data_IF_918145414551
#
_entry.id   IF_918145414551
#
_cell.length_a   1.000
_cell.length_b   1.000
_cell.length_c   1.000
_cell.angle_alpha   90.00
_cell.angle_beta   90.00
_cell.angle_gamma   90.00
#
_symmetry.space_group_name_H-M   'P 1'
#
loop_
_entity.id
_entity.type
_entity.pdbx_description
1 polymer ?
#
# COMPACT_ATOMS: atom_id res chain seq x y z
N UNK A 1 4.60 21.98 35.76
CA UNK A 1 5.64 21.99 34.93
C UNK A 1 5.78 22.44 33.43
N UNK A 2 6.49 23.44 33.68
CA UNK A 2 6.54 23.36 31.49
C UNK A 2 7.72 22.51 30.97
N UNK A 3 7.22 21.48 29.95
CA UNK A 3 8.51 20.46 29.52
C UNK A 3 8.86 21.32 28.56
N UNK A 4 10.74 21.44 28.43
CA UNK A 4 11.10 21.91 27.49
C UNK A 4 12.01 20.73 26.82
N UNK A 5 12.64 21.07 25.60
CA UNK A 5 13.51 20.31 25.29
C UNK A 5 14.55 19.61 25.84
N UNK A 6 14.72 18.91 25.44
CA UNK A 6 16.37 17.63 25.95
C UNK A 6 15.38 17.52 27.88
N UNK A 7 14.53 17.79 28.41
CA UNK A 7 14.05 17.20 29.50
C UNK A 7 13.83 15.63 29.41
N UNK A 8 14.18 14.72 30.52
CA UNK A 8 13.80 13.57 30.94
C UNK A 8 12.44 13.27 31.74
N UNK A 9 11.52 12.42 31.16
CA UNK A 9 10.25 12.26 31.89
C UNK A 9 10.09 10.78 31.86
N UNK A 10 9.11 10.45 33.36
CA UNK A 10 8.70 9.27 33.20
C UNK A 10 7.72 9.34 32.25
N UNK A 11 6.97 8.41 31.92
CA UNK A 11 5.85 8.41 30.81
C UNK A 11 5.25 7.14 30.79
N UNK A 12 3.50 6.85 31.07
CA UNK A 12 2.74 5.72 30.73
C UNK A 12 2.11 6.14 29.38
N UNK A 13 2.38 4.94 28.70
CA UNK A 13 1.16 5.45 26.99
C UNK A 13 0.35 4.57 26.95
N UNK A 14 -0.14 5.39 26.81
CA UNK A 14 -1.96 5.44 27.36
C UNK A 14 -2.91 4.70 25.84
N UNK A 15 -2.05 5.07 24.48
CA UNK A 15 -2.73 5.04 23.37
C UNK A 15 -1.75 4.88 22.28
N UNK A 16 -2.17 4.79 20.94
CA UNK A 16 -1.55 5.36 19.71
C UNK A 16 -2.03 5.92 18.66
N UNK A 17 -1.31 6.71 17.86
CA UNK A 17 -2.07 7.71 16.94
C UNK A 17 -2.10 6.72 15.81
N UNK A 18 -2.95 7.04 14.58
CA UNK A 18 -3.29 6.89 13.47
C UNK A 18 -1.71 6.58 12.19
N UNK A 19 -0.83 6.95 13.10
CA UNK A 19 0.48 6.32 12.65
C UNK A 19 1.42 5.28 13.14
N UNK A 20 0.90 5.25 13.96
CA UNK A 20 1.59 4.18 15.30
C UNK A 20 2.52 4.90 16.27
N UNK A 21 2.43 5.82 16.74
CA UNK A 21 3.46 6.88 17.89
C UNK A 21 1.98 6.78 19.27
N UNK A 22 3.07 6.15 20.09
CA UNK A 22 2.44 6.32 21.22
C UNK A 22 2.05 7.02 21.56
N UNK A 23 0.99 7.82 22.35
CA UNK A 23 0.30 9.07 23.54
C UNK A 23 0.41 8.31 24.56
N UNK A 24 1.40 9.50 25.22
CA UNK A 24 1.35 9.68 26.54
C UNK A 24 1.06 10.34 27.53
N UNK A 25 0.72 11.13 28.72
CA UNK A 25 0.27 12.53 28.91
C UNK A 25 1.09 13.19 30.42
N UNK A 26 2.10 13.63 30.52
CA UNK A 26 2.55 14.33 31.36
C UNK A 26 2.13 15.48 32.19
N UNK A 27 1.70 15.77 33.17
CA UNK A 27 0.49 16.51 33.66
C UNK A 27 -0.59 16.94 32.84
N UNK A 28 -1.13 16.25 31.80
CA UNK A 28 -2.01 16.64 30.68
C UNK A 28 -1.54 17.33 29.95
N UNK A 29 -0.87 17.19 29.36
CA UNK A 29 0.33 17.70 28.18
C UNK A 29 0.55 16.04 27.27
N UNK A 30 0.06 16.35 26.19
CA UNK A 30 0.15 15.21 25.32
C UNK A 30 1.66 15.01 24.95
N UNK A 31 2.48 13.69 24.83
CA UNK A 31 3.72 13.69 24.25
C UNK A 31 3.59 12.60 23.22
N UNK A 32 3.86 12.32 22.17
CA UNK A 32 4.37 11.31 21.07
C UNK A 32 5.67 10.86 21.50
N UNK A 33 5.61 9.47 21.00
CA UNK A 33 6.97 8.49 21.33
C UNK A 33 6.79 7.48 20.35
N UNK A 34 7.53 7.35 19.62
CA UNK A 34 7.71 6.21 18.78
C UNK A 34 8.30 4.71 18.98
N UNK A 35 8.08 3.73 18.69
CA UNK A 35 8.92 2.70 18.97
C UNK A 35 8.50 2.07 20.58
N UNK A 36 6.93 3.21 21.03
CA UNK A 36 6.75 2.18 22.23
C UNK A 36 5.10 1.57 22.06
N UNK A 37 4.72 0.78 22.94
CA UNK A 37 3.47 0.35 23.02
C UNK A 37 2.46 0.10 24.31
N UNK A 38 1.15 0.85 23.70
CA UNK A 38 0.42 0.83 24.81
C UNK A 38 0.41 -0.40 26.16
N UNK A 39 0.71 0.79 27.43
CA UNK A 39 1.36 -0.09 28.99
C UNK A 39 2.49 -0.03 28.57
N UNK A 40 3.38 0.50 28.27
CA UNK A 40 4.54 0.82 28.48
C UNK A 40 4.95 1.87 29.68
N UNK A 41 5.46 2.12 30.55
CA UNK A 41 6.34 2.77 31.32
C UNK A 41 7.62 2.82 30.77
N UNK A 42 7.90 4.41 30.56
CA UNK A 42 9.42 4.30 30.03
C UNK A 42 9.71 6.03 30.56
N UNK A 43 11.34 5.88 30.34
CA UNK A 43 12.03 7.40 30.74
C UNK A 43 11.87 7.57 29.20
N UNK A 44 10.74 9.14 28.97
CA UNK A 44 10.98 9.60 27.53
C UNK A 44 12.03 10.78 27.66
N UNK A 45 12.85 10.91 26.19
CA UNK A 45 13.63 12.31 26.20
C UNK A 45 12.84 13.37 24.84
N UNK A 46 12.92 14.38 25.51
CA UNK A 46 12.40 15.46 25.06
C UNK A 46 12.64 15.85 23.54
N UNK A 47 12.65 15.63 22.47
CA UNK A 47 13.54 16.22 21.49
C UNK A 47 12.85 17.45 20.83
N UNK A 48 11.41 17.70 20.99
CA UNK A 48 10.81 18.98 20.57
C UNK A 48 9.50 19.31 21.13
N UNK A 49 9.45 20.42 21.63
CA UNK A 49 8.40 21.30 22.55
C UNK A 49 7.46 22.16 21.10
N UNK A 50 6.08 21.92 21.19
CA UNK A 50 5.02 22.96 20.68
C UNK A 50 4.52 23.54 21.88
N UNK A 51 3.45 24.24 21.26
CA UNK A 51 2.48 25.00 21.99
C UNK A 51 1.62 24.17 22.72
N UNK A 52 1.40 22.27 21.98
CA UNK A 52 0.18 21.77 22.70
C UNK A 52 0.63 20.44 22.63
N UNK A 53 1.74 20.33 22.10
CA UNK A 53 1.95 18.85 22.47
C UNK A 53 4.10 18.65 22.58
N UNK A 54 4.17 17.73 23.15
CA UNK A 54 5.83 17.58 22.78
C UNK A 54 6.11 15.84 21.90
N UNK A 55 7.24 16.04 21.26
CA UNK A 55 7.60 14.83 21.05
C UNK A 55 8.85 14.20 21.66
N UNK A 56 9.21 13.35 21.45
CA UNK A 56 10.21 12.25 22.45
C UNK A 56 10.45 11.11 21.93
N UNK A 57 11.52 10.38 22.37
CA UNK A 57 11.90 9.40 21.78
C UNK A 57 12.17 8.68 23.44
N UNK A 58 12.33 7.28 23.11
CA UNK A 58 12.42 6.61 23.95
C UNK A 58 13.99 6.68 24.47
N UNK A 59 13.98 6.74 26.00
CA UNK A 59 15.70 6.80 26.55
C UNK A 59 15.56 5.59 27.10
N UNK A 60 14.85 4.51 27.82
CA UNK A 60 14.37 3.69 28.75
C UNK A 60 13.29 2.87 28.79
N UNK A 61 13.07 1.90 28.94
CA UNK A 61 12.00 0.84 28.80
C UNK A 61 11.52 0.40 30.47
N UNK A 62 11.13 1.44 31.44
CA UNK A 62 10.88 0.62 32.88
C UNK A 62 10.43 -0.25 32.90
N UNK A 63 8.97 -0.09 32.58
CA UNK A 63 8.00 -1.28 32.66
C UNK A 63 7.42 -1.84 31.06
N UNK A 64 7.75 -2.54 30.58
CA UNK A 64 7.19 -2.96 29.27
C UNK A 64 5.46 -3.60 29.68
N UNK A 65 4.71 -3.30 28.46
CA UNK A 65 3.65 -3.62 28.43
C UNK A 65 3.72 -5.20 28.16
N UNK A 66 2.48 -5.83 28.90
CA UNK A 66 2.50 -7.03 28.45
C UNK A 66 2.14 -7.87 27.37
N UNK A 67 1.81 -6.38 26.32
CA UNK A 67 1.53 -6.30 24.56
C UNK A 67 2.80 -6.41 23.60
N UNK A 68 4.41 -5.88 24.77
CA UNK A 68 5.69 -5.60 23.81
C UNK A 68 6.14 -7.00 23.67
N UNK A 69 6.46 -7.60 22.49
CA UNK A 69 7.42 -8.71 22.10
C UNK A 69 8.66 -7.92 21.39
N UNK A 70 10.00 -8.89 21.41
CA UNK A 70 10.76 -8.31 20.75
C UNK A 70 10.65 -8.30 19.19
N UNK A 71 11.31 -7.79 18.70
CA UNK A 71 11.44 -7.27 17.35
C UNK A 71 12.19 -8.15 16.65
N UNK A 72 11.86 -8.94 15.79
CA UNK A 72 12.65 -9.92 14.96
C UNK A 72 13.32 -9.36 13.32
N UNK A 73 13.24 -7.59 13.75
CA UNK A 73 14.10 -6.99 12.69
C UNK A 73 15.32 -5.99 13.30
N UNK A 74 16.56 -6.45 13.46
CA UNK A 74 17.61 -5.37 13.86
C UNK A 74 17.51 -3.82 13.55
N UNK A 75 16.76 -3.52 12.56
CA UNK A 75 16.97 -1.95 12.10
C UNK A 75 15.59 -1.76 11.98
N UNK A 76 14.59 -2.13 12.93
CA UNK A 76 13.34 -1.53 13.33
C UNK A 76 13.22 -0.28 14.25
N UNK A 77 13.95 0.26 15.07
CA UNK A 77 14.77 0.90 15.67
C UNK A 77 14.91 2.28 14.81
N UNK A 78 15.47 1.97 13.83
CA UNK A 78 16.18 3.24 12.96
C UNK A 78 15.07 3.34 11.72
N UNK A 79 14.92 2.33 11.34
CA UNK A 79 13.96 2.26 9.82
C UNK A 79 12.61 2.98 9.68
N UNK A 80 12.01 3.41 9.10
CA UNK A 80 10.69 4.23 9.13
C UNK A 80 9.42 2.96 8.74
N UNK A 81 9.97 1.84 7.88
CA UNK A 81 9.32 1.19 7.53
C UNK A 81 7.91 0.42 8.18
N UNK A 82 8.16 0.12 9.52
CA UNK A 82 7.45 -0.83 10.47
C UNK A 82 7.31 0.38 11.97
N UNK A 83 5.94 0.28 11.99
CA UNK A 83 5.47 0.60 13.93
C UNK A 83 5.09 -0.44 14.30
N UNK A 84 4.98 -1.44 14.20
CA UNK A 84 4.25 -2.30 15.14
C UNK A 84 5.28 -4.05 14.90
N UNK A 85 6.90 -3.64 15.19
CA UNK A 85 7.53 -4.94 14.99
C UNK A 85 7.46 -4.98 17.02
N UNK A 86 6.98 -4.26 17.32
CA UNK A 86 7.36 -4.36 19.01
C UNK A 86 5.92 -4.61 19.66
N UNK A 87 5.08 -5.11 18.75
CA UNK A 87 3.85 -5.14 19.32
C UNK A 87 3.53 -6.89 19.09
N UNK A 88 2.61 -7.29 19.73
CA UNK A 88 2.05 -8.79 19.32
C UNK A 88 0.67 -8.96 18.99
N UNK A 89 1.19 -9.40 17.54
CA UNK A 89 0.18 -9.47 16.12
C UNK A 89 -1.46 -9.21 16.85
N UNK A 90 -2.23 -10.02 17.39
CA UNK A 90 -3.38 -9.84 18.13
C UNK A 90 -3.80 -8.18 18.64
N UNK A 91 -3.14 -7.94 19.35
CA UNK A 91 -3.04 -6.55 19.76
C UNK A 91 -2.73 -5.29 18.70
N UNK A 92 -2.03 -5.60 17.75
CA UNK A 92 -2.16 -4.72 16.61
C UNK A 92 -3.18 -4.50 16.00
N UNK A 93 -3.85 -5.87 15.72
CA UNK A 93 -5.14 -6.09 15.15
C UNK A 93 -6.47 -5.47 15.66
N UNK A 94 -5.96 -5.56 17.11
CA UNK A 94 -7.21 -4.62 17.56
C UNK A 94 -7.16 -3.12 17.70
N UNK A 95 -6.08 -2.62 17.64
CA UNK A 95 -5.77 -0.93 17.63
C UNK A 95 -6.25 -0.84 15.97
N UNK A 96 -6.13 -1.76 14.94
CA UNK A 96 -5.84 -1.25 13.81
C UNK A 96 -7.93 -1.17 13.85
N UNK A 97 -8.83 -1.92 14.14
CA UNK A 97 -9.82 -2.00 14.32
C UNK A 97 -10.76 -0.76 15.09
N UNK A 98 -10.02 -0.63 16.05
CA UNK A 98 -10.14 0.51 16.94
C UNK A 98 -10.37 1.67 16.46
N UNK A 99 -9.16 1.63 15.07
CA UNK A 99 -8.91 2.75 14.43
C UNK A 99 -10.19 3.49 13.34
N UNK A 100 -10.49 2.66 13.28
CA UNK A 100 -11.92 2.55 11.97
C UNK A 100 -12.95 2.34 12.84
N UNK A 101 -13.57 1.84 13.81
CA UNK A 101 -14.57 2.29 14.87
C UNK A 101 -14.68 3.63 15.35
N UNK A 102 -13.28 3.81 15.09
CA UNK A 102 -13.21 5.89 15.83
C UNK A 102 -13.40 6.52 14.60
N UNK A 103 -12.91 6.39 13.37
CA UNK A 103 -13.37 7.26 12.50
C UNK A 103 -14.85 7.21 11.98
N UNK A 104 -15.43 5.78 11.84
CA UNK A 104 -16.80 6.07 11.99
C UNK A 104 -17.77 6.54 12.93
N UNK A 105 -17.66 6.08 13.93
CA UNK A 105 -17.81 7.08 15.00
C UNK A 105 -17.60 8.62 14.79
N UNK A 106 -16.67 8.94 14.99
CA UNK A 106 -16.18 10.27 15.67
C UNK A 106 -15.77 11.27 14.12
N UNK A 107 -16.14 10.70 12.76
CA UNK A 107 -15.62 11.23 11.69
C UNK A 107 -17.19 11.10 11.00
N UNK A 108 -18.12 9.79 10.97
CA UNK A 108 -18.61 9.62 10.00
C UNK A 108 -19.93 9.53 10.56
N UNK A 109 -20.30 9.49 12.19
CA UNK A 109 -20.89 9.63 13.01
C UNK A 109 -22.15 8.72 12.53
N UNK A 110 -21.20 7.87 12.53
CA UNK A 110 -22.21 6.54 12.13
C UNK A 110 -22.45 5.61 12.94
N UNK A 111 -23.86 5.06 13.43
CA UNK A 111 -23.90 4.04 14.18
C UNK A 111 -23.80 2.28 14.05
N UNK A 112 -22.63 2.25 13.66
CA UNK A 112 -21.97 0.88 13.03
C UNK A 112 -20.65 0.51 13.40
N UNK A 113 -19.80 -0.89 14.04
CA UNK A 113 -19.02 -0.91 13.93
C UNK A 113 -18.36 -1.93 12.87
N UNK A 114 -16.81 -2.24 13.09
CA UNK A 114 -16.31 -3.14 12.02
C UNK A 114 -17.18 -4.28 12.68
N UNK A 115 -17.58 -5.66 12.03
CA UNK A 115 -17.94 -6.80 12.50
C UNK A 115 -17.04 -7.67 12.68
N UNK A 116 -15.48 -7.40 11.51
CA UNK A 116 -14.44 -8.65 12.06
C UNK A 116 -13.45 -7.77 11.39
N UNK A 117 -12.56 -8.36 11.67
CA UNK A 117 -11.27 -7.74 11.22
C UNK A 117 -10.21 -9.12 10.68
N UNK A 118 -9.88 -8.68 9.67
CA UNK A 118 -9.24 -10.15 8.89
C UNK A 118 -7.99 -10.70 9.03
N UNK A 119 -7.50 -10.47 10.04
CA UNK A 119 -5.82 -10.79 10.12
C UNK A 119 -5.00 -11.70 8.66
N UNK A 120 -3.77 -11.64 9.11
CA UNK A 120 -2.90 -12.25 8.00
C UNK A 120 -2.23 -13.23 8.51
N UNK A 121 -2.40 -14.57 8.27
CA UNK A 121 -1.49 -15.99 8.56
C UNK A 121 -0.62 -15.35 8.54
N UNK A 122 0.53 -14.86 7.68
CA UNK A 122 1.80 -14.66 7.72
C UNK A 122 2.02 -13.43 8.09
N UNK A 123 2.88 -12.41 8.42
CA UNK A 123 3.17 -11.01 8.62
C UNK A 123 4.59 -11.18 8.58
N UNK A 124 5.19 -11.55 7.41
CA UNK A 124 6.65 -11.83 7.24
C UNK A 124 6.73 -12.23 5.75
N UNK A 125 7.37 -11.64 5.22
CA UNK A 125 7.81 -12.28 3.36
C UNK A 125 6.58 -11.84 2.43
N UNK A 126 5.56 -11.06 2.91
CA UNK A 126 4.35 -10.98 2.14
C UNK A 126 4.48 -10.13 0.64
N UNK A 127 5.11 -9.18 1.06
CA UNK A 127 5.32 -7.59 0.35
C UNK A 127 6.14 -8.36 -1.33
N UNK A 128 4.83 -7.92 -2.08
CA UNK A 128 5.23 -8.46 -3.59
C UNK A 128 6.12 -7.23 -4.57
N UNK A 129 6.57 -5.99 -3.97
CA UNK A 129 7.26 -4.54 -4.18
C UNK A 129 7.95 -4.54 -3.18
N UNK A 130 9.52 -4.26 -3.97
CA UNK A 130 10.46 -3.75 -2.70
C UNK A 130 10.82 -2.38 -3.32
N UNK A 131 10.97 -1.17 -2.71
CA UNK A 131 11.95 0.10 -4.03
C UNK A 131 13.41 0.33 -2.78
N UNK A 132 14.39 -0.28 -3.37
CA UNK A 132 15.32 0.47 -2.24
C UNK A 132 16.34 1.61 -2.99
N UNK A 133 16.54 2.16 -2.08
CA UNK A 133 16.97 3.56 -2.40
C UNK A 133 18.30 2.65 -2.03
N UNK A 134 19.70 3.40 -2.75
CA UNK A 134 20.79 3.12 -2.76
C UNK A 134 21.90 4.76 -2.37
N UNK A 135 23.04 4.06 -1.76
CA UNK A 135 24.13 5.00 -1.57
C UNK A 135 25.18 4.40 -1.94
N UNK A 136 26.43 4.85 -2.46
CA UNK A 136 27.48 3.83 -2.88
C UNK A 136 28.83 4.96 -2.44
N UNK A 137 29.40 4.34 -1.45
CA UNK A 137 30.27 4.86 -0.68
C UNK A 137 31.74 3.90 -1.19
N UNK A 138 32.99 4.13 -1.06
CA UNK A 138 33.81 3.53 -1.52
C UNK A 138 34.12 2.51 -2.08
N UNK A 139 33.19 2.30 -3.59
CA UNK A 139 32.58 1.53 -4.16
C UNK A 139 31.34 0.22 -3.86
N UNK A 140 31.30 0.72 -2.56
CA UNK A 140 30.64 -0.11 -2.01
C UNK A 140 28.90 -0.05 -1.84
N UNK A 141 28.05 -0.34 -2.60
CA UNK A 141 26.69 -0.41 -2.23
C UNK A 141 26.34 -0.62 -1.52
N UNK A 142 25.03 0.13 -0.55
CA UNK A 142 24.11 0.01 0.16
C UNK A 142 23.03 0.29 -0.15
N UNK A 143 22.05 -0.67 0.24
CA UNK A 143 20.63 -0.92 -0.37
C UNK A 143 19.77 -0.74 0.89
N UNK A 144 18.63 -0.14 1.41
CA UNK A 144 17.81 -0.34 2.39
C UNK A 144 16.56 0.12 2.09
N UNK A 145 15.75 1.34 3.19
CA UNK A 145 15.20 1.77 3.40
C UNK A 145 15.58 2.81 4.31
N UNK A 146 14.42 4.13 3.96
CA UNK A 146 14.90 5.44 4.45
C UNK A 146 14.82 5.53 6.05
N UNK A 147 14.93 5.86 7.00
CA UNK A 147 14.43 6.30 8.26
C UNK A 147 13.35 7.19 8.34
N UNK A 148 12.31 7.11 9.71
CA UNK A 148 11.36 8.03 9.74
C UNK A 148 11.43 9.61 9.39
N UNK A 149 10.88 10.00 8.21
CA UNK A 149 10.62 11.51 8.08
C UNK A 149 12.07 12.11 7.73
N UNK A 150 12.91 10.82 7.17
CA UNK A 150 14.24 11.09 6.36
C UNK A 150 14.74 10.66 5.34
N UNK A 151 15.08 11.20 4.70
CA UNK A 151 16.12 10.41 3.49
C UNK A 151 17.40 9.59 3.72
N UNK A 152 17.49 9.56 5.01
CA UNK A 152 19.08 8.92 5.19
C UNK A 152 18.22 7.30 5.01
N UNK A 153 19.53 6.82 4.50
CA UNK A 153 18.93 5.09 4.20
C UNK A 153 19.62 4.28 5.48
N UNK A 154 18.76 3.33 5.71
CA UNK A 154 19.30 2.39 6.73
C UNK A 154 19.09 1.21 6.00
N UNK A 155 20.63 0.67 6.06
CA UNK A 155 21.21 -0.74 5.27
C UNK A 155 20.06 -1.72 5.92
N UNK A 156 19.90 -2.52 4.82
CA UNK A 156 18.83 -3.56 5.06
C UNK A 156 18.32 -4.54 4.34
N UNK A 157 19.24 -5.92 3.96
CA UNK A 157 19.17 -6.47 3.12
C UNK A 157 18.19 -7.71 3.08
N UNK A 158 17.78 -8.22 4.79
CA UNK A 158 16.92 -8.82 5.07
C UNK A 158 15.67 -8.55 5.74
N UNK A 159 15.38 -7.52 4.54
CA UNK A 159 14.02 -6.82 5.48
C UNK A 159 12.81 -8.25 5.53
N UNK A 160 12.23 -8.20 7.00
CA UNK A 160 11.34 -9.56 7.20
C UNK A 160 9.75 -9.16 6.53
N UNK A 161 9.86 -8.18 5.51
CA UNK A 161 8.52 -7.50 4.84
C UNK A 161 8.86 -8.65 2.97
N UNK A 162 9.86 -8.39 3.11
CA UNK A 162 10.20 -8.51 1.78
C UNK A 162 10.44 -10.17 1.41
N UNK A 163 10.11 -10.37 0.22
CA UNK A 163 9.96 -12.06 -0.57
C UNK A 163 11.98 -12.00 -0.56
N UNK A 164 12.27 -13.13 0.15
CA UNK A 164 14.29 -13.74 0.63
C UNK A 164 14.69 -13.63 -0.82
N UNK A 165 13.98 -13.91 -2.02
CA UNK A 165 14.49 -13.75 -3.53
C UNK A 165 14.98 -12.50 -3.57
N UNK A 166 14.48 -11.56 -3.11
CA UNK A 166 14.65 -10.26 -3.01
C UNK A 166 16.73 -9.91 -2.79
N UNK A 167 17.10 -10.26 -1.64
CA UNK A 167 18.27 -10.57 -1.15
C UNK A 167 19.45 -10.99 -2.10
N UNK A 168 19.10 -12.04 -2.63
CA UNK A 168 19.68 -12.67 -4.06
C UNK A 168 20.01 -11.43 -5.21
N UNK A 169 19.02 -10.81 -5.34
CA UNK A 169 19.02 -9.88 -6.31
C UNK A 169 19.99 -8.68 -5.95
N UNK A 170 19.68 -8.09 -4.59
CA UNK A 170 20.39 -6.97 -4.18
C UNK A 170 22.12 -7.44 -4.01
N UNK A 171 22.17 -8.52 -3.76
CA UNK A 171 23.81 -9.35 -4.38
C UNK A 171 24.24 -9.42 -5.24
N UNK A 172 23.42 -9.57 -6.46
CA UNK A 172 23.63 -9.32 -7.90
C UNK A 172 23.60 -8.13 -8.46
N UNK A 173 23.02 -6.91 -8.01
CA UNK A 173 23.20 -5.30 -7.89
C UNK A 173 24.80 -4.50 -7.30
N UNK A 174 24.91 -5.48 -6.22
CA UNK A 174 26.30 -5.12 -5.58
C UNK A 174 27.71 -5.26 -6.64
N UNK A 175 27.65 -6.71 -6.70
CA UNK A 175 28.88 -7.44 -7.81
C UNK A 175 28.59 -6.55 -9.34
N UNK A 176 27.94 -6.45 -9.66
CA UNK A 176 27.68 -5.56 -10.63
C UNK A 176 28.02 -4.08 -10.74
N UNK A 177 27.74 -3.37 -9.40
CA UNK A 177 27.73 -2.14 -8.98
C UNK A 177 29.34 -2.01 -9.28
N UNK A 178 30.33 -2.76 -8.26
CA UNK A 178 31.94 -2.76 -7.98
C UNK A 178 32.26 -2.65 -9.45
N UNK A 179 31.92 -3.80 -10.51
CA UNK A 179 32.60 -4.18 -11.28
C UNK A 179 32.45 -3.48 -12.15
N UNK A 180 30.94 -2.49 -12.46
CA UNK A 180 30.64 -1.32 -13.68
C UNK A 180 31.22 0.23 -13.13
N UNK A 181 31.85 0.12 -12.05
CA UNK A 181 32.08 1.37 -11.45
C UNK A 181 30.92 2.40 -11.28
N UNK A 182 29.48 2.07 -10.89
CA UNK A 182 28.64 2.32 -11.06
C UNK A 182 28.61 3.65 -9.72
N UNK A 183 28.10 4.75 -10.11
CA UNK A 183 28.04 6.17 -8.79
C UNK A 183 26.06 6.00 -8.34
N UNK A 184 26.21 6.55 -6.64
CA UNK A 184 24.64 6.39 -6.84
C UNK A 184 24.33 8.08 -6.91
N UNK A 185 22.86 7.95 -7.54
CA UNK A 185 22.22 9.33 -7.59
C UNK A 185 22.26 10.28 -5.71
N UNK A 186 22.51 11.44 -6.19
CA UNK A 186 22.77 12.36 -5.01
C UNK A 186 21.47 13.14 -5.47
N UNK A 187 20.68 13.28 -4.48
CA UNK A 187 19.07 13.91 -4.45
C UNK A 187 19.52 15.58 -4.72
N UNK A 188 20.32 16.45 -3.53
CA UNK A 188 21.46 17.35 -3.97
C UNK A 188 21.33 18.03 -5.23
N UNK A 189 22.98 17.52 -5.39
CA UNK A 189 23.48 17.66 -6.41
C UNK A 189 22.76 17.41 -7.58
N UNK A 190 22.22 16.00 -8.11
CA UNK A 190 21.49 15.62 -9.02
C UNK A 190 22.39 15.07 -9.75
N UNK A 191 23.58 14.51 -9.40
CA UNK A 191 24.55 13.85 -10.05
C UNK A 191 24.40 12.19 -9.73
N UNK A 192 24.55 11.29 -10.49
CA UNK A 192 25.43 10.08 -10.25
C UNK A 192 24.21 9.17 -11.29
N UNK A 193 24.30 8.23 -11.65
CA UNK A 193 23.66 6.99 -11.95
C UNK A 193 22.47 6.32 -11.29
N UNK A 194 22.50 5.72 -10.50
CA UNK A 194 21.61 4.48 -9.98
C UNK A 194 20.65 5.31 -8.65
N UNK A 195 19.25 5.13 -9.14
CA UNK A 195 18.36 5.62 -7.84
C UNK A 195 18.21 5.09 -7.00
N UNK A 196 17.24 3.83 -7.34
CA UNK A 196 16.99 2.76 -6.51
C UNK A 196 16.65 1.52 -6.86
N UNK A 197 17.27 0.08 -6.81
CA UNK A 197 16.86 -1.10 -6.91
C UNK A 197 15.41 -1.20 -6.64
N UNK A 198 14.99 -1.99 -7.80
CA UNK A 198 13.34 -2.20 -7.63
C UNK A 198 12.88 -3.80 -7.96
N UNK A 199 12.37 -4.35 -7.32
CA UNK A 199 11.62 -5.51 -7.33
C UNK A 199 10.38 -5.97 -7.49
N UNK A 200 9.71 -6.97 -8.06
CA UNK A 200 8.35 -7.11 -7.95
C UNK A 200 8.52 -8.73 -7.99
N UNK A 201 7.16 -9.62 -7.61
CA UNK A 201 7.47 -10.78 -7.92
C UNK A 201 5.95 -11.08 -7.56
N UNK A 202 5.51 -12.22 -8.97
CA UNK A 202 3.99 -12.59 -8.70
C UNK A 202 3.97 -13.97 -7.87
N UNK A 203 3.54 -13.68 -6.71
CA UNK A 203 2.78 -14.93 -5.58
C UNK A 203 2.54 -15.90 -6.23
N UNK A 204 1.23 -16.10 -6.99
CA UNK A 204 1.21 -17.40 -7.87
C UNK A 204 2.02 -18.04 -7.88
N UNK A 205 2.81 -16.68 -8.80
CA UNK A 205 3.39 -17.60 -10.54
C UNK A 205 5.09 -17.93 -10.05
N UNK A 206 5.39 -17.24 -9.04
CA UNK A 206 6.80 -17.02 -8.43
C UNK A 206 8.14 -16.52 -9.41
N UNK A 207 6.61 -15.95 -10.28
CA UNK A 207 8.05 -14.60 -11.88
C UNK A 207 8.55 -13.31 -10.81
N UNK A 208 9.84 -13.41 -11.46
CA UNK A 208 10.29 -12.18 -10.47
C UNK A 208 10.89 -11.02 -11.75
N UNK A 209 10.81 -9.49 -11.27
CA UNK A 209 11.52 -8.49 -12.00
C UNK A 209 12.40 -7.82 -11.61
N UNK A 210 13.23 -7.37 -11.84
CA UNK A 210 14.01 -6.65 -11.44
C UNK A 210 14.17 -5.68 -12.21
N UNK A 211 14.45 -3.96 -11.82
CA UNK A 211 14.77 -2.83 -12.39
C UNK A 211 15.76 -2.14 -11.67
N UNK A 212 16.50 -1.80 -12.42
CA UNK A 212 17.23 -0.67 -11.60
C UNK A 212 16.76 0.82 -12.59
N UNK A 213 16.61 1.98 -11.00
CA UNK A 213 16.24 2.86 -11.20
C UNK A 213 17.13 4.03 -11.35
N UNK A 214 17.53 4.68 -13.18
CA UNK A 214 18.70 5.17 -13.42
C UNK A 214 18.48 6.77 -13.89
N UNK A 215 19.20 7.47 -13.63
CA UNK A 215 18.66 8.87 -13.89
C UNK A 215 19.72 9.18 -15.67
N UNK A 216 20.17 7.67 -16.17
CA UNK A 216 20.38 7.93 -17.59
C UNK A 216 19.39 7.31 -18.18
N UNK A 217 19.90 7.45 -20.07
CA UNK A 217 19.18 6.59 -20.88
C UNK A 217 20.18 5.05 -20.96
N UNK A 218 21.22 4.55 -20.03
CA UNK A 218 22.12 4.05 -20.23
C UNK A 218 22.55 3.05 -19.33
N UNK A 219 22.69 1.76 -19.36
CA UNK A 219 23.08 1.51 -18.12
C UNK A 219 24.50 0.43 -18.15
N UNK A 220 25.84 1.07 -17.96
CA UNK A 220 27.30 0.40 -18.16
C UNK A 220 26.67 -1.15 -17.93
N UNK A 221 27.68 -2.36 -18.43
CA UNK A 221 27.85 -3.39 -18.68
C UNK A 221 26.47 -3.82 -17.93
N UNK A 222 25.12 -3.59 -18.72
CA UNK A 222 24.27 -3.81 -18.68
C UNK A 222 23.75 -5.49 -18.63
N UNK A 223 24.46 -5.97 -19.74
CA UNK A 223 24.91 -7.62 -19.34
C UNK A 223 25.04 -8.61 -18.51
N UNK A 224 26.45 -7.80 -17.74
CA UNK A 224 26.94 -8.36 -16.67
C UNK A 224 25.59 -8.35 -15.61
N UNK A 225 25.01 -7.17 -15.24
CA UNK A 225 24.21 -6.76 -14.73
C UNK A 225 22.92 -8.12 -14.73
N UNK A 226 22.17 -8.55 -15.62
CA UNK A 226 21.63 -9.43 -16.71
C UNK A 226 21.85 -11.16 -16.16
N UNK A 227 23.38 -11.48 -16.74
CA UNK A 227 23.91 -12.58 -16.52
C UNK A 227 23.87 -13.02 -14.72
N UNK A 228 24.29 -11.76 -14.12
CA UNK A 228 24.39 -11.90 -12.67
C UNK A 228 22.84 -12.11 -11.64
N UNK A 229 21.90 -11.36 -11.98
CA UNK A 229 20.48 -11.89 -11.49
C UNK A 229 20.19 -13.16 -12.40
N UNK A 230 20.12 -13.79 -13.92
CA UNK A 230 19.99 -14.79 -13.61
C UNK A 230 20.04 -15.84 -13.33
N UNK A 231 21.43 -15.80 -12.85
CA UNK A 231 22.65 -16.54 -12.06
C UNK A 231 21.84 -16.94 -10.64
N UNK A 232 21.46 -15.79 -9.94
CA UNK A 232 21.26 -15.66 -8.43
C UNK A 232 19.87 -15.88 -8.38
N UNK A 233 18.91 -15.19 -8.96
CA UNK A 233 17.86 -14.70 -8.81
C UNK A 233 16.55 -16.18 -9.32
N UNK A 234 16.04 -16.57 -8.07
CA UNK A 234 15.20 -18.06 -8.86
C UNK A 234 13.75 -17.21 -9.10
N UNK A 235 13.40 -17.87 -10.02
CA UNK A 235 11.93 -17.11 -11.04
C UNK A 235 12.35 -16.05 -11.60
N UNK A 236 13.58 -15.41 -11.75
CA UNK A 236 13.29 -14.11 -12.85
C UNK A 236 12.77 -14.21 -14.33
N UNK A 237 12.17 -13.23 -14.23
CA UNK A 237 11.17 -13.32 -15.65
C UNK A 237 11.55 -12.27 -16.35
N UNK A 238 11.94 -11.16 -15.86
CA UNK A 238 12.06 -9.66 -16.35
C UNK A 238 13.24 -9.07 -15.69
N UNK A 239 14.22 -8.39 -16.24
CA UNK A 239 15.36 -7.17 -16.15
C UNK A 239 14.91 -5.99 -16.90
N UNK A 240 14.69 -4.94 -16.33
CA UNK A 240 14.54 -3.62 -16.84
C UNK A 240 14.77 -2.30 -16.66
N UNK A 241 15.48 -1.40 -17.13
CA UNK A 241 15.26 0.02 -16.85
C UNK A 241 14.81 0.59 -16.87
N UNK A 242 14.57 1.51 -15.20
CA UNK A 242 13.76 2.63 -15.40
C UNK A 242 14.18 4.10 -15.71
N UNK A 243 13.96 4.56 -16.08
CA UNK A 243 14.29 6.14 -16.69
C UNK A 243 13.72 7.29 -15.92
N UNK A 244 14.83 7.98 -14.72
CA UNK A 244 14.04 8.72 -13.59
C UNK A 244 15.20 9.66 -14.02
N UNK A 245 14.88 10.88 -14.66
CA UNK A 245 15.18 11.87 -14.64
C UNK A 245 15.01 13.45 -13.83
N UNK A 246 13.77 13.19 -13.39
CA UNK A 246 13.03 13.88 -12.12
C UNK A 246 13.84 14.42 -10.62
N UNK A 247 13.88 15.84 -10.57
CA UNK A 247 14.10 15.96 -9.21
C UNK A 247 12.60 16.18 -8.45
N UNK A 248 11.91 14.74 -8.10
CA UNK A 248 10.95 14.94 -7.25
C UNK A 248 11.25 13.14 -6.41
N UNK A 249 10.09 12.91 -5.43
CA UNK A 249 10.21 12.07 -4.96
C UNK A 249 9.20 10.98 -5.45
N UNK A 250 8.96 10.74 -6.65
CA UNK A 250 8.45 9.78 -7.76
C UNK A 250 9.79 9.06 -7.67
N UNK A 251 9.49 7.83 -7.48
CA UNK A 251 10.88 6.60 -7.55
C UNK A 251 10.83 6.14 -9.23
N UNK A 252 9.88 5.74 -9.75
CA UNK A 252 9.91 5.52 -11.34
C UNK A 252 9.38 6.60 -11.84
N UNK A 253 10.20 6.36 -13.29
CA UNK A 253 9.51 7.55 -14.03
C UNK A 253 8.71 6.93 -15.14
N UNK A 254 8.42 8.03 -16.69
CA UNK A 254 7.74 7.43 -17.07
C UNK A 254 8.58 6.33 -18.02
N UNK A 255 9.44 6.26 -18.59
CA UNK A 255 10.07 5.40 -19.60
C UNK A 255 10.73 4.22 -18.79
N UNK A 256 10.74 3.26 -19.44
CA UNK A 256 10.99 1.98 -19.15
C UNK A 256 11.68 0.94 -20.12
N UNK A 257 13.14 0.37 -20.42
CA UNK A 257 13.72 -0.69 -21.02
C UNK A 257 13.84 -2.08 -20.83
N UNK A 258 13.62 -2.94 -21.49
CA UNK A 258 13.42 -4.34 -21.16
C UNK A 258 14.80 -4.31 -21.82
N UNK A 259 15.95 -5.10 -20.70
CA UNK A 259 17.18 -5.67 -21.00
C UNK A 259 16.97 -7.02 -21.17
N UNK A 260 16.38 -7.72 -20.65
CA UNK A 260 16.28 -9.03 -20.55
C UNK A 260 14.36 -9.82 -20.17
N UNK A 261 13.99 -10.86 -20.81
CA UNK A 261 12.70 -11.20 -20.90
C UNK A 261 11.81 -10.45 -21.17
N UNK A 262 10.49 -10.64 -20.26
CA UNK A 262 9.46 -9.73 -20.91
C UNK A 262 9.30 -8.43 -20.34
N UNK A 263 8.40 -7.51 -20.71
CA UNK A 263 8.42 -6.39 -20.23
C UNK A 263 7.40 -6.02 -18.85
N UNK A 264 6.89 -7.53 -18.29
CA UNK A 264 5.95 -7.18 -17.53
C UNK A 264 6.41 -8.81 -16.74
N UNK A 265 5.89 -9.17 -15.67
CA UNK A 265 5.76 -10.24 -15.49
C UNK A 265 4.27 -10.86 -14.58
N UNK A 266 3.76 -11.70 -14.74
CA UNK A 266 2.58 -12.42 -14.34
C UNK A 266 2.34 -12.83 -12.71
N UNK A 267 1.09 -12.70 -12.21
CA UNK A 267 0.65 -13.17 -11.00
C UNK A 267 -0.85 -13.54 -11.57
N UNK A 268 -1.25 -14.35 -10.54
CA UNK A 268 -2.85 -15.74 -10.68
C UNK A 268 -3.55 -14.85 -8.94
N UNK A 269 -4.78 -14.36 -9.40
CA UNK A 269 -5.28 -13.44 -7.93
C UNK A 269 -6.86 -14.28 -8.78
N UNK A 270 -7.25 -14.71 -6.92
CA UNK A 270 -8.56 -15.62 -7.32
C UNK A 270 -9.21 -16.36 -8.76
N UNK A 271 -8.12 -16.85 -9.29
CA UNK A 271 -8.17 -17.70 -10.51
C UNK A 271 -7.81 -16.99 -11.15
N UNK A 272 -7.41 -15.59 -11.84
CA UNK A 272 -7.90 -14.93 -12.80
C UNK A 272 -6.54 -14.13 -12.49
N UNK A 273 -5.46 -14.09 -13.97
CA UNK A 273 -4.04 -13.95 -14.41
C UNK A 273 -3.57 -12.66 -14.57
N UNK A 274 -2.74 -11.79 -14.25
CA UNK A 274 -3.18 -10.46 -14.62
C UNK A 274 -1.28 -10.07 -14.96
N UNK A 275 -1.26 -9.64 -15.73
CA UNK A 275 0.02 -8.68 -16.52
C UNK A 275 0.41 -7.38 -15.60
N UNK A 276 1.38 -7.61 -15.00
CA UNK A 276 2.01 -6.68 -14.38
C UNK A 276 3.19 -6.05 -14.33
N UNK A 277 3.46 -4.50 -15.15
CA UNK A 277 4.36 -3.90 -15.63
C UNK A 277 4.98 -3.13 -14.21
N UNK A 278 6.52 -2.46 -14.93
CA UNK A 278 6.94 -1.76 -13.73
C UNK A 278 6.04 -1.02 -13.35
N UNK A 279 5.40 0.15 -13.72
CA UNK A 279 4.16 1.39 -13.73
C UNK A 279 3.08 0.55 -12.60
N UNK A 280 2.79 -0.55 -12.82
CA UNK A 280 1.12 -1.00 -12.82
C UNK A 280 0.97 -1.04 -11.40
N UNK A 281 -0.11 -0.59 -10.76
CA UNK A 281 -0.71 -0.68 -9.51
C UNK A 281 -0.98 -2.17 -9.04
N UNK A 282 -0.64 -2.55 -8.41
CA UNK A 282 -0.70 -4.08 -7.60
C UNK A 282 -0.63 -3.89 -6.69
N UNK A 283 -1.82 -4.61 -5.40
CA UNK A 283 -1.71 -5.14 -4.17
C UNK A 283 -0.58 -5.44 -3.66
N UNK A 284 0.11 -4.94 -2.47
CA UNK A 284 1.44 -5.52 -2.73
C UNK A 284 1.24 -7.04 -1.26
N UNK A 285 0.50 -7.43 -0.84
CA UNK A 285 0.38 -8.57 -0.16
C UNK A 285 -1.15 -9.47 -0.84
N UNK A 286 -0.44 -10.36 -1.25
CA UNK A 286 -1.35 -11.24 -1.89
C UNK A 286 -2.46 -11.83 -1.36
N UNK A 287 -1.58 -12.52 -0.35
CA UNK A 287 -2.66 -13.35 0.08
C UNK A 287 -3.78 -12.43 1.08
N UNK A 288 -3.19 -11.44 1.44
CA UNK A 288 -4.95 -10.47 1.95
C UNK A 288 -5.17 -9.36 1.03
N UNK A 289 -5.18 -9.61 -0.16
CA UNK A 289 -5.71 -9.18 -1.29
C UNK A 289 -6.80 -10.00 -2.06
N UNK A 290 -6.37 -11.44 -1.41
CA UNK A 290 -7.46 -12.38 -1.96
C UNK A 290 -8.24 -12.28 -1.13
N UNK A 291 -7.94 -11.93 0.26
CA UNK A 291 -9.13 -12.20 1.34
C UNK A 291 -10.12 -10.71 1.18
N UNK A 292 -9.40 -9.44 0.64
CA UNK A 292 -10.09 -8.57 0.54
C UNK A 292 -11.15 -8.71 -0.74
N UNK A 293 -10.39 -8.87 -1.85
CA UNK A 293 -11.50 -8.85 -2.67
C UNK A 293 -12.25 -10.13 -2.39
N UNK A 294 -12.58 -11.26 -1.51
CA UNK A 294 -13.35 -12.19 -1.65
C UNK A 294 -14.13 -11.71 -0.56
N UNK A 295 -14.47 -10.58 0.46
CA UNK A 295 -15.29 -9.81 0.67
C UNK A 295 -15.60 -8.64 -0.12
N UNK A 296 -15.26 -8.25 -0.85
CA UNK A 296 -16.09 -7.38 -1.48
C UNK A 296 -16.92 -8.25 -2.20
N UNK A 297 -16.30 -9.36 -2.83
CA UNK A 297 -17.17 -9.84 -3.35
C UNK A 297 -18.74 -10.44 -2.83
N UNK A 298 -18.43 -10.95 -1.24
CA UNK A 298 -19.47 -11.69 -0.52
C UNK A 298 -20.34 -10.35 -0.74
N UNK A 299 -19.73 -8.72 -0.19
CA UNK A 299 -21.18 -7.92 -0.10
C UNK A 299 -21.59 -7.28 -1.15
N UNK A 300 -21.13 -7.60 -2.56
CA UNK A 300 -21.70 -7.58 -3.83
C UNK A 300 -22.82 -8.59 -3.86
N UNK A 301 -22.79 -10.03 -3.82
CA UNK A 301 -23.82 -10.53 -3.47
C UNK A 301 -24.32 -10.57 -4.96
N UNK A 302 -23.12 -10.90 -5.62
CA UNK A 302 -23.66 -11.11 -7.08
C UNK A 302 -24.59 -12.40 -7.93
N UNK A 303 -25.60 -12.04 -8.39
CA UNK A 303 -26.77 -13.52 -8.69
C UNK A 303 -26.28 -13.83 -10.34
N UNK A 304 -25.59 -12.96 -11.51
CA UNK A 304 -25.07 -13.02 -12.52
C UNK A 304 -26.34 -12.36 -13.64
N UNK A 305 -27.16 -11.75 -13.27
CA UNK A 305 -27.56 -10.94 -14.16
C UNK A 305 -27.42 -9.22 -13.49
N UNK A 306 -26.84 -9.10 -12.64
CA UNK A 306 -26.28 -7.49 -12.63
C UNK A 306 -25.30 -7.21 -13.30
N UNK A 307 -25.49 -5.51 -13.76
CA UNK A 307 -24.35 -4.80 -14.55
C UNK A 307 -23.90 -4.29 -13.19
N UNK A 308 -22.38 -4.62 -13.08
CA UNK A 308 -20.90 -4.17 -12.13
C UNK A 308 -20.73 -3.08 -12.42
N UNK A 309 -20.43 -2.17 -12.17
CA UNK A 309 -19.68 -0.82 -12.20
C UNK A 309 -18.15 -0.81 -11.54
N UNK A 310 -17.27 -0.73 -11.58
CA UNK A 310 -16.09 -0.65 -10.94
C UNK A 310 -15.57 0.47 -11.52
N UNK A 311 -15.32 1.52 -10.02
CA UNK A 311 -15.23 3.16 -10.29
C UNK A 311 -13.59 2.49 -9.47
N UNK A 312 -12.39 3.32 -10.68
CA UNK A 312 -11.10 3.63 -9.99
C UNK A 312 -10.48 1.95 -10.36
N UNK A 313 -10.89 1.49 -11.64
CA UNK A 313 -10.78 -0.15 -11.59
C UNK A 313 -8.94 -0.49 -11.60
N UNK A 314 -8.28 0.32 -12.03
CA UNK A 314 -6.97 0.77 -12.23
C UNK A 314 -6.94 -0.78 -13.47
N UNK A 315 -5.58 -1.73 -13.51
CA UNK A 315 -5.66 -2.72 -14.02
C UNK A 315 -6.78 -3.72 -13.92
N UNK A 316 -7.81 -3.76 -13.84
CA UNK A 316 -9.05 -4.18 -13.78
C UNK A 316 -9.07 -5.41 -12.63
N UNK A 317 -7.90 -5.36 -11.67
CA UNK A 317 -8.08 -6.30 -10.49
C UNK A 317 -9.16 -6.78 -9.88
N UNK A 318 -10.15 -6.05 -9.26
CA UNK A 318 -11.64 -6.19 -8.32
C UNK A 318 -12.50 -6.31 -9.38
N UNK A 319 -13.19 -5.69 -10.16
CA UNK A 319 -13.95 -6.26 -11.23
C UNK A 319 -13.63 -7.48 -11.98
N UNK A 320 -12.39 -7.78 -12.87
CA UNK A 320 -12.41 -9.31 -13.64
C UNK A 320 -12.34 -10.15 -12.54
N UNK A 321 -11.80 -10.29 -11.00
CA UNK A 321 -12.16 -11.43 -10.22
C UNK A 321 -14.14 -11.47 -9.99
N UNK A 322 -14.51 -11.37 -10.45
CA UNK A 322 -16.00 -11.08 -10.42
C UNK A 322 -16.60 -11.02 -11.65
N UNK A 323 -16.34 -10.82 -12.98
CA UNK A 323 -16.80 -10.77 -14.14
C UNK A 323 -17.50 -12.20 -14.92
N UNK A 324 -17.38 -13.18 -14.02
CA UNK A 324 -17.95 -14.57 -14.00
C UNK A 324 -19.11 -14.84 -13.48
N UNK A 325 -19.53 -13.47 -12.70
CA UNK A 325 -20.60 -13.79 -11.99
C UNK A 325 -21.65 -12.04 -12.10
N UNK A 326 -21.91 -11.91 -12.99
CA UNK A 326 -22.55 -10.34 -13.64
C UNK A 326 -22.72 -10.81 -15.26
N UNK A 327 -23.70 -10.14 -15.30
CA UNK A 327 -24.17 -10.21 -17.20
C UNK A 327 -23.00 -9.28 -17.61
N UNK A 328 -22.88 -7.66 -17.04
CA UNK A 328 -21.80 -7.24 -17.56
C UNK A 328 -21.02 -6.45 -16.51
N UNK A 329 -19.54 -6.21 -16.90
CA UNK A 329 -18.53 -5.55 -16.40
C UNK A 329 -18.35 -4.04 -16.81
N UNK A 330 -18.38 -3.33 -16.33
CA UNK A 330 -18.27 -1.89 -16.56
C UNK A 330 -16.69 -1.21 -15.68
N UNK A 331 -15.63 -1.29 -16.37
CA UNK A 331 -14.65 -0.49 -15.58
C UNK A 331 -14.15 1.14 -15.84
N UNK A 332 -14.04 1.87 -14.93
CA UNK A 332 -13.74 3.48 -15.54
C UNK A 332 -12.15 3.55 -14.51
N UNK A 333 -11.53 4.10 -15.37
CA UNK A 333 -10.22 4.17 -14.86
C UNK A 333 -9.61 5.61 -15.71
N UNK A 334 -8.96 6.62 -15.06
CA UNK A 334 -8.44 8.17 -15.75
C UNK A 334 -7.29 7.53 -16.63
N UNK A 335 -6.07 6.80 -15.95
CA UNK A 335 -4.75 6.21 -16.81
C UNK A 335 -4.89 5.17 -17.93
N UNK A 336 -4.60 6.06 -19.01
CA UNK A 336 -4.77 5.22 -20.44
C UNK A 336 -4.10 4.09 -20.08
N UNK A 337 -3.31 3.88 -19.72
CA UNK A 337 -2.13 2.72 -19.49
C UNK A 337 -2.70 2.12 -18.92
N UNK A 338 -3.57 1.85 -17.67
CA UNK A 338 -4.08 0.74 -16.80
C UNK A 338 -5.22 0.61 -17.40
N UNK A 339 -6.29 0.96 -18.26
CA UNK A 339 -7.71 0.96 -19.61
C UNK A 339 -6.16 -0.14 -20.22
N UNK A 340 -5.58 -0.10 -20.45
CA UNK A 340 -5.12 -1.32 -22.00
C UNK A 340 -4.36 -1.84 -21.22
N UNK A 341 -3.92 -2.47 -20.00
CA UNK A 341 -3.83 -3.24 -18.79
C UNK A 341 -5.13 -4.30 -18.88
N UNK A 342 -6.05 -3.52 -18.45
CA UNK A 342 -7.23 -4.46 -17.94
C UNK A 342 -8.04 -5.05 -19.31
N UNK A 343 -8.01 -4.20 -19.97
CA UNK A 343 -7.99 -5.04 -21.58
C UNK A 343 -7.41 -6.38 -21.64
N UNK A 344 -5.80 -5.77 -21.75
CA UNK A 344 -5.10 -6.97 -21.73
C UNK A 344 -5.79 -8.44 -20.82
N UNK A 345 -5.78 -7.91 -19.59
CA UNK A 345 -5.97 -8.53 -18.87
C UNK A 345 -7.32 -9.28 -18.58
N UNK A 346 -8.54 -8.66 -19.54
CA UNK A 346 -9.91 -9.28 -19.52
C UNK A 346 -9.12 -10.26 -21.00
N UNK A 347 -8.77 -9.90 -21.97
CA UNK A 347 -8.43 -11.16 -22.83
C UNK A 347 -7.64 -12.21 -22.16
N UNK A 348 -6.54 -12.17 -21.26
CA UNK A 348 -5.89 -13.48 -21.13
C UNK A 348 -6.55 -14.20 -20.58
N UNK A 349 -8.00 -13.83 -19.79
CA UNK A 349 -8.93 -14.42 -18.76
C UNK A 349 -10.17 -15.00 -19.47
N UNK A 350 -9.94 -14.70 -20.68
CA UNK A 350 -11.22 -15.42 -21.79
C UNK A 350 -12.53 -14.60 -21.21
N UNK A 351 -12.61 -13.39 -20.92
CA UNK A 351 -13.67 -12.07 -20.16
C UNK A 351 -14.24 -11.35 -21.46
N UNK A 352 -15.28 -12.29 -21.94
CA UNK A 352 -15.81 -11.06 -23.19
C UNK A 352 -16.80 -10.25 -22.85
N UNK A 353 -17.57 -10.27 -21.33
CA UNK A 353 -18.76 -9.53 -20.70
C UNK A 353 -18.08 -7.82 -20.09
N UNK A 354 -16.63 -7.76 -20.46
CA UNK A 354 -15.61 -6.63 -19.49
C UNK A 354 -16.04 -5.62 -20.59
N UNK A 355 -16.75 -3.98 -20.36
CA UNK A 355 -16.33 -2.84 -21.38
C UNK A 355 -15.28 -1.85 -20.45
N UNK A 356 -14.17 -1.19 -20.84
CA UNK A 356 -13.33 -0.75 -19.83
C UNK A 356 -13.44 0.84 -20.74
N UNK A 357 -14.01 2.01 -19.93
CA UNK A 357 -13.90 3.39 -20.36
C UNK A 357 -12.66 3.97 -19.89
N UNK A 358 -12.01 4.85 -20.45
CA UNK A 358 -10.65 5.89 -19.91
C UNK A 358 -11.35 7.39 -19.71
N UNK A 359 -12.07 7.44 -18.69
CA UNK A 359 -12.35 8.62 -17.94
C UNK A 359 -11.83 8.51 -16.87
N UNK A 360 -12.45 9.97 -16.57
CA UNK A 360 -12.39 10.55 -14.60
C UNK A 360 -14.03 9.96 -14.77
N UNK A 361 -14.13 9.58 -12.83
CA UNK A 361 -15.62 8.85 -12.70
C UNK A 361 -16.92 9.57 -12.88
N UNK A 362 -17.01 11.16 -12.69
CA UNK A 362 -17.78 11.95 -13.06
C UNK A 362 -17.98 11.85 -14.63
N UNK A 363 -17.17 11.94 -15.57
CA UNK A 363 -17.45 11.46 -17.17
C UNK A 363 -17.61 10.36 -17.77
N UNK A 364 -16.92 9.36 -17.07
CA UNK A 364 -17.17 7.82 -16.85
C UNK A 364 -19.13 7.74 -16.82
N UNK A 365 -19.38 8.14 -15.56
CA UNK A 365 -20.72 7.91 -15.76
C UNK A 365 -21.75 8.76 -16.31
N UNK A 366 -21.49 10.17 -17.15
CA UNK A 366 -22.28 10.14 -18.09
C UNK A 366 -22.55 9.66 -18.80
N UNK A 367 -20.72 9.04 -19.60
CA UNK A 367 -21.06 7.81 -20.81
C UNK A 367 -21.53 7.04 -20.58
N UNK A 368 -22.21 6.19 -19.39
CA UNK A 368 -22.94 5.25 -18.72
C UNK A 368 -24.30 5.46 -19.12
N UNK A 369 -24.62 6.64 -18.91
CA UNK A 369 -25.96 7.69 -18.92
C UNK A 369 -26.20 7.95 -20.47
N UNK A 370 -25.67 8.10 -20.81
CA UNK A 370 -26.27 8.59 -22.26
C UNK A 370 -25.82 7.23 -23.13
N UNK A 371 -24.88 5.99 -22.74
CA UNK A 371 -25.29 4.73 -23.43
C UNK A 371 -26.42 3.63 -23.05
N UNK A 372 -27.38 4.60 -21.96
CA UNK A 372 -27.99 3.57 -20.92
C UNK A 372 -28.12 2.71 -20.47
N UNK A 373 -26.99 2.53 -19.78
CA UNK A 373 -26.36 1.81 -18.90
C UNK A 373 -26.14 2.24 -17.31
N UNK A 374 -27.34 1.21 -16.87
CA UNK A 374 -27.46 1.61 -15.53
C UNK A 374 -26.70 -0.12 -14.34
N UNK A 375 -26.28 0.64 -13.69
CA UNK A 375 -25.55 -0.57 -13.21
C UNK A 375 -26.43 -0.83 -11.70
N UNK A 376 -26.61 -2.16 -11.43
CA UNK A 376 -26.94 -2.61 -10.26
C UNK A 376 -26.11 -2.38 -9.00
N UNK A 377 -24.88 -2.50 -8.98
CA UNK A 377 -23.98 -2.56 -8.40
C UNK A 377 -22.77 -1.91 -8.49
N UNK A 378 -22.09 -1.04 -7.75
CA UNK A 378 -21.18 -0.49 -7.96
C UNK A 378 -20.15 -0.30 -6.28
N UNK A 379 -18.51 -0.97 -6.96
CA UNK A 379 -17.57 -0.75 -6.50
C UNK A 379 -16.36 0.65 -6.43
N UNK A 380 -16.21 0.74 -5.25
CA UNK A 380 -15.37 1.85 -5.19
C UNK A 380 -14.23 1.80 -4.59
N UNK A 381 -12.96 1.89 -5.25
CA UNK A 381 -11.78 1.40 -4.79
C UNK A 381 -10.52 2.75 -4.81
N UNK A 382 -11.32 4.14 -4.40
CA UNK A 382 -10.43 5.39 -4.65
C UNK A 382 -9.09 5.44 -4.01
N UNK A 383 -7.88 6.48 -4.50
CA UNK A 383 -7.24 6.82 -3.60
C UNK A 383 -6.95 7.39 -2.49
N UNK A 384 -5.98 7.71 -1.47
CA UNK A 384 -6.26 7.75 -0.08
C UNK A 384 -7.20 9.02 0.38
N UNK A 385 -7.44 9.79 -0.67
CA UNK A 385 -8.24 10.95 -0.45
C UNK A 385 -9.49 11.17 -0.38
N UNK A 386 -9.89 9.82 -0.60
CA UNK A 386 -11.12 9.10 -0.65
C UNK A 386 -11.83 9.96 -2.47
N UNK A 387 -13.10 9.94 -2.30
CA UNK A 387 -13.99 10.09 -3.85
C UNK A 387 -14.57 11.69 -3.29
N UNK A 388 -14.29 11.86 -4.48
CA UNK A 388 -14.90 13.74 -4.61
C UNK A 388 -16.47 13.61 -4.46
N UNK A 389 -17.11 14.61 -3.19
CA UNK A 389 -18.58 14.88 -2.92
C UNK A 389 -19.49 14.77 -4.24
N UNK A 390 -18.46 15.32 -5.36
CA UNK A 390 -19.61 15.35 -6.38
C UNK A 390 -19.61 14.28 -6.87
N UNK A 391 -19.35 13.37 -6.61
CA UNK A 391 -19.14 11.75 -7.45
C UNK A 391 -20.15 10.95 -6.66
N UNK A 392 -20.85 11.54 -5.50
CA UNK A 392 -21.85 11.02 -4.79
C UNK A 392 -22.95 11.26 -5.79
N UNK A 393 -23.42 12.25 -6.13
CA UNK A 393 -24.47 12.67 -6.33
C UNK A 393 -24.61 12.06 -7.82
N UNK A 394 -23.77 11.73 -8.97
CA UNK A 394 -23.23 10.94 -9.64
C UNK A 394 -23.38 9.38 -9.49
N UNK A 395 -23.11 8.90 -8.80
CA UNK A 395 -23.96 7.50 -8.66
C UNK A 395 -24.86 7.16 -7.81
N UNK A 396 -25.57 8.10 -6.88
CA UNK A 396 -26.74 8.62 -6.26
C UNK A 396 -27.85 8.22 -7.38
N UNK A 397 -27.28 9.00 -8.55
CA UNK A 397 -28.21 9.05 -9.63
C UNK A 397 -28.48 8.30 -10.77
N UNK A 398 -27.38 7.54 -10.32
CA UNK A 398 -27.37 5.95 -11.22
C UNK A 398 -28.44 4.63 -10.87
N UNK A 399 -28.51 4.95 -9.40
CA UNK A 399 -29.40 4.39 -8.67
C UNK A 399 -29.22 3.13 -8.08
N UNK A 400 -27.93 2.50 -8.38
CA UNK A 400 -27.60 1.30 -7.84
C UNK A 400 -28.30 0.39 -6.80
N UNK A 401 -29.13 -0.39 -6.43
CA UNK A 401 -28.72 -1.34 -5.25
C UNK A 401 -28.32 -1.98 -4.22
N UNK A 402 -26.70 -1.51 -4.59
CA UNK A 402 -25.50 -1.83 -3.72
C UNK A 402 -24.77 -1.07 -4.15
N UNK A 403 -23.66 -0.47 -3.34
CA UNK A 403 -22.20 -0.02 -3.25
C UNK A 403 -21.38 -0.77 -2.26
N UNK A 404 -20.18 -1.22 -3.27
CA UNK A 404 -19.08 -1.89 -2.01
C UNK A 404 -17.99 -0.76 -2.64
N UNK A 405 -17.50 -0.45 -1.00
CA UNK A 405 -16.60 1.23 -0.75
C UNK A 405 -15.34 -0.05 -0.04
N UNK A 406 -14.34 0.00 -0.77
CA UNK A 406 -12.75 -0.42 -0.44
C UNK A 406 -12.14 0.60 -0.37
N UNK A 407 -11.01 0.86 0.88
CA UNK A 407 -10.45 1.96 1.18
C UNK A 407 -9.49 1.54 2.46
N UNK A 408 -8.31 2.39 1.62
CA UNK A 408 -7.18 2.74 2.64
C UNK A 408 -7.11 3.38 3.85
N UNK A 409 -7.73 4.46 3.62
CA UNK A 409 -8.11 4.95 4.55
C UNK A 409 -9.90 5.36 5.22
N UNK A 410 -9.69 4.80 6.93
CA UNK A 410 -10.65 4.81 7.39
C UNK A 410 -11.55 6.27 7.57
N UNK A 411 -10.70 7.79 7.80
CA UNK A 411 -10.92 8.53 7.85
C UNK A 411 -11.70 8.94 6.64
N UNK A 412 -11.14 9.05 5.73
CA UNK A 412 -11.78 9.24 4.54
C UNK A 412 -12.73 8.61 3.80
N UNK A 413 -13.00 6.69 4.29
CA UNK A 413 -14.01 6.21 4.18
C UNK A 413 -15.53 6.68 5.37
N UNK A 414 -15.21 6.85 6.26
CA UNK A 414 -15.90 7.14 7.44
C UNK A 414 -16.69 8.30 7.16
N UNK A 415 -15.99 9.38 6.15
CA UNK A 415 -16.61 10.97 5.45
C UNK A 415 -17.63 10.54 4.03
N UNK A 416 -17.14 9.87 3.21
CA UNK A 416 -17.58 9.12 2.63
C UNK A 416 -19.07 8.66 2.55
N UNK A 417 -18.93 7.58 3.60
CA UNK A 417 -20.23 6.61 3.95
C UNK A 417 -20.99 8.32 4.72
N UNK A 418 -20.68 8.43 5.14
CA UNK A 418 -21.89 10.04 5.86
C UNK A 418 -22.54 10.16 4.44
N UNK A 419 -21.62 10.85 3.93
CA UNK A 419 -22.64 11.32 2.42
C UNK A 419 -23.14 10.50 1.90
N UNK A 420 -22.90 9.20 1.71
CA UNK A 420 -24.04 8.33 1.55
C UNK A 420 -25.40 8.15 1.85
N UNK A 421 -24.90 8.09 3.34
CA UNK A 421 -26.07 8.15 3.75
C UNK A 421 -27.27 9.52 3.91
N UNK A 422 -26.37 10.44 3.69
CA UNK A 422 -27.18 11.91 3.52
C UNK A 422 -28.13 12.02 2.48
N UNK A 423 -28.13 11.23 1.25
CA UNK A 423 -28.56 10.89 0.49
C UNK A 423 -29.43 9.20 -0.19
N UNK A 424 -29.51 8.82 0.76
CA UNK A 424 -30.62 7.73 1.01
C UNK A 424 -30.20 6.23 1.04
N UNK A 425 -28.72 6.55 1.60
CA UNK A 425 -28.41 5.16 1.33
C UNK A 425 -28.15 4.97 2.87
N UNK A 426 -27.45 3.51 3.06
CA UNK A 426 -27.33 2.63 4.57
C UNK A 426 -26.35 2.17 4.48
N UNK A 427 -25.54 2.43 5.29
CA UNK A 427 -24.14 1.48 5.65
C UNK A 427 -24.81 0.65 6.02
N UNK A 428 -24.41 -1.14 5.78
CA UNK A 428 -25.02 -2.14 6.70
C UNK A 428 -24.28 -2.74 6.98
N UNK A 429 -23.12 -3.15 6.82
CA UNK A 429 -21.29 -3.67 7.25
C UNK A 429 -20.24 -3.35 6.92
N UNK A 430 -19.35 -3.53 7.64
CA UNK A 430 -18.43 -3.24 7.85
C UNK A 430 -16.93 -4.06 8.09
N UNK A 431 -16.23 -4.33 7.35
CA UNK A 431 -15.21 -5.08 7.32
C UNK A 431 -13.93 -4.87 7.51
N UNK A 432 -12.87 -5.03 8.27
CA UNK A 432 -12.00 -4.58 8.17
C UNK A 432 -10.54 -5.70 7.45
N UNK A 433 -9.42 -5.61 6.57
CA UNK A 433 -8.61 -6.74 6.49
C UNK A 433 -7.17 -6.11 6.55
N UNK A 434 -6.43 -6.37 6.93
CA UNK A 434 -5.08 -6.26 7.57
C UNK A 434 -4.09 -6.66 6.65
N UNK A 435 -4.47 -5.55 5.20
CA UNK A 435 -3.34 -5.54 4.35
C UNK A 435 -2.01 -5.61 4.37
N UNK A 436 -1.54 -4.63 5.68
CA UNK A 436 -0.16 -3.98 5.59
C UNK A 436 0.82 -4.22 7.32
N UNK A 437 0.43 -6.01 7.66
CA UNK A 437 0.85 -6.32 8.82
C UNK A 437 2.15 -5.43 9.02
N UNK A 438 2.85 -5.30 10.67
CA UNK A 438 3.57 -4.52 11.35
C UNK A 438 3.68 -3.06 10.80
N UNK A 439 2.46 -2.88 10.17
CA UNK A 439 2.35 -1.20 10.05
C UNK A 439 0.86 -0.29 10.21
N UNK A 440 0.67 0.48 10.86
CA UNK A 440 -0.37 1.04 10.87
C UNK A 440 -1.78 1.59 10.37
N UNK A 441 -1.46 0.86 8.81
CA UNK A 441 -1.91 1.00 7.38
C UNK A 441 -2.81 -0.85 7.99
N UNK A 442 -4.63 -0.50 7.49
CA UNK A 442 -5.42 -0.97 7.42
C UNK A 442 -6.82 -0.82 6.16
N UNK A 443 -6.83 -1.78 5.31
CA UNK A 443 -8.06 -1.60 4.35
C UNK A 443 -9.26 -2.05 5.05
N UNK A 444 -10.62 -1.07 4.51
CA UNK A 444 -11.44 -1.66 5.09
C UNK A 444 -12.36 -1.64 3.82
N UNK A 445 -13.58 -2.77 4.07
CA UNK A 445 -14.81 -3.33 2.82
C UNK A 445 -16.15 -2.66 3.93
N UNK A 446 -16.84 -1.79 3.18
CA UNK A 446 -18.10 -0.92 3.54
C UNK A 446 -19.07 -1.71 2.72
N UNK A 447 -20.25 -2.56 2.95
CA UNK A 447 -21.49 -2.83 2.26
C UNK A 447 -22.38 -1.72 2.54
N UNK A 448 -22.82 -0.65 1.70
CA UNK A 448 -24.23 0.23 1.24
C UNK A 448 -25.16 -0.30 0.60
N UNK A 449 -26.11 0.18 0.99
CA UNK A 449 -27.41 -0.21 0.17
C UNK A 449 -28.18 0.67 0.54
N UNK A 450 -29.04 0.77 -0.52
CA UNK A 450 -30.18 2.28 -0.83
C UNK A 450 -31.62 1.86 -0.27
N UNK A 451 -31.83 2.41 0.55
CA UNK A 451 -32.99 2.47 1.88
C UNK A 451 -33.85 2.78 0.86
#
# INVERSE_FOLDING_TARGET
MKLSKNDDIKLNIDSLTSEGSGIGRYDGFAVFVRGVVPGDEITAHIIKCSKNYAIAIVKDIIKPSKYRIESDCPVSDKCGGCSFRNVSYDEELKYKRTRVNDALERIGKLDIEVEEIIGADCTQNYRNKAQYPVSICDGELFAGFYAYKSHRIICCDDCKLQPIEFKAGLDAFRIWAEKADITSYDENTGKGLLRHIYFRKGFATGDIMACAVINSGKLPQSELLVSLLKEKVAGLKSVVININREKSNVILGKESKTLWGDDYISDELLGKKFVISPNSFYQVNHAQCEKLYSKARDYANLGGDEILLDLYCGVGTIGLTMADRVKQLVGIEIIPQAIENAKINAKLNNIDNAKFICADAPKGAEILKSEGIKPDVIILDPPRKGCAPSLFDTVCQMNPKRIVYVSCDSSTLARDLKILEEKGYKTKKVSAVDMFPRTPHIEAVALIEKI
#
